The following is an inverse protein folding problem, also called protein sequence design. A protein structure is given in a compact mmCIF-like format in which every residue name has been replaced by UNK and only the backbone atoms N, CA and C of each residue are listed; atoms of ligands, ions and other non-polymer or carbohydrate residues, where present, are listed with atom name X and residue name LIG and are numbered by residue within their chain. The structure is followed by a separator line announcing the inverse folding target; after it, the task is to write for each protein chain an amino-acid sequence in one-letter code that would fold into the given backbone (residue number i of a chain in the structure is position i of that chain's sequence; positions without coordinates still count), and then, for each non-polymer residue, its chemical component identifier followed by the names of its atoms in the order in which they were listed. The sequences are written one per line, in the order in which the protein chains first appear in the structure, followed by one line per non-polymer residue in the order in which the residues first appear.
data_IF_244340211685
#
_entry.id   IF_244340211685
#
_cell.length_a   1.000
_cell.length_b   1.000
_cell.length_c   1.000
_cell.angle_alpha   90.00
_cell.angle_beta   90.00
_cell.angle_gamma   90.00
#
_symmetry.space_group_name_H-M   'P 1'
#
loop_
_entity.id
_entity.type
_entity.pdbx_description
1 polymer ?
#
# COMPACT_ATOMS: atom_id res chain seq x y z
N UNK A 1 -10.11 -19.44 -2.90
CA UNK A 1 -9.80 -19.07 -1.06
C UNK A 1 -10.69 -18.66 -0.45
N UNK A 2 -11.00 -18.91 0.20
CA UNK A 2 -12.10 -18.46 1.41
C UNK A 2 -11.14 -18.19 2.51
N UNK A 3 -12.07 -16.82 3.19
CA UNK A 3 -11.45 -16.86 4.88
C UNK A 3 -12.23 -15.90 5.23
N UNK A 4 -12.48 -16.56 6.53
CA UNK A 4 -13.51 -16.30 7.89
C UNK A 4 -12.96 -15.47 8.89
N UNK A 5 -13.91 -14.68 9.56
CA UNK A 5 -13.06 -14.39 10.87
C UNK A 5 -14.25 -13.36 11.42
N UNK A 6 -13.60 -12.67 13.00
CA UNK A 6 -14.77 -11.54 13.28
C UNK A 6 -13.80 -10.91 14.39
N UNK A 7 -14.15 -9.49 14.52
CA UNK A 7 -13.75 -8.28 15.64
C UNK A 7 -14.61 -7.91 16.22
N UNK A 8 -14.32 -6.76 17.05
CA UNK A 8 -14.84 -6.08 17.81
C UNK A 8 -14.50 -4.88 17.29
N UNK A 9 -15.89 -4.16 16.95
CA UNK A 9 -15.67 -2.36 16.43
C UNK A 9 -15.24 -1.54 17.29
N UNK A 10 -14.65 -0.76 17.12
CA UNK A 10 -13.83 0.87 17.92
C UNK A 10 -14.42 1.98 17.54
N UNK A 11 -15.50 2.52 17.05
CA UNK A 11 -16.08 3.20 15.95
C UNK A 11 -14.96 4.21 15.34
N UNK A 12 -14.06 3.63 15.17
CA UNK A 12 -12.43 3.70 14.40
C UNK A 12 -12.30 2.95 13.02
N UNK A 13 -11.67 3.77 11.49
CA UNK A 13 -11.25 2.91 10.50
C UNK A 13 -10.72 1.60 10.61
N UNK A 14 -10.74 0.19 10.48
CA UNK A 14 -9.97 -0.69 10.61
C UNK A 14 -9.78 -1.28 9.19
N UNK A 15 -8.07 -1.84 9.09
CA UNK A 15 -7.79 -2.46 8.25
C UNK A 15 -7.83 -3.97 8.83
N UNK A 16 -8.23 -4.76 8.00
CA UNK A 16 -8.75 -6.32 7.98
C UNK A 16 -7.72 -6.87 7.38
N UNK A 17 -6.33 -7.46 8.24
CA UNK A 17 -5.01 -7.77 7.64
C UNK A 17 -5.74 -9.37 7.38
N UNK A 18 -6.56 -9.60 5.95
CA UNK A 18 -6.71 -10.86 5.30
C UNK A 18 -5.66 -11.89 4.56
N UNK A 19 -4.53 -11.26 4.12
CA UNK A 19 -3.66 -11.63 3.46
C UNK A 19 -3.67 -11.70 1.76
N UNK A 20 -4.81 -11.70 1.39
CA UNK A 20 -5.36 -11.28 0.06
C UNK A 20 -6.13 -10.23 0.15
N UNK A 21 -6.47 -9.30 -1.09
CA UNK A 21 -7.45 -8.24 -1.49
C UNK A 21 -8.85 -9.17 -1.87
N UNK A 22 -10.02 -9.45 -1.40
CA UNK A 22 -10.63 -10.44 -1.94
C UNK A 22 -11.52 -10.01 -3.14
N UNK A 23 -12.41 -10.73 -3.95
CA UNK A 23 -13.32 -10.31 -4.90
C UNK A 23 -14.42 -9.81 -4.39
N UNK A 24 -14.93 -10.74 -3.45
CA UNK A 24 -16.15 -10.80 -2.76
C UNK A 24 -15.81 -10.83 -1.17
N UNK A 25 -16.24 -9.83 -0.66
CA UNK A 25 -16.38 -9.60 0.86
C UNK A 25 -17.74 -8.98 1.93
N UNK A 26 -18.21 -9.99 2.74
CA UNK A 26 -19.18 -9.66 3.75
C UNK A 26 -19.25 -9.48 4.80
N UNK A 27 -19.18 -8.63 5.07
CA UNK A 27 -19.48 -8.44 6.90
C UNK A 27 -20.78 -8.59 7.24
N UNK A 28 -21.12 -9.07 8.73
CA UNK A 28 -22.31 -8.94 9.43
C UNK A 28 -22.01 -8.20 10.82
N UNK A 29 -22.43 -7.02 11.01
CA UNK A 29 -22.32 -6.59 12.32
C UNK A 29 -24.46 -6.38 13.24
N UNK A 30 -23.49 -6.72 14.34
CA UNK A 30 -24.78 -7.45 15.30
C UNK A 30 -24.73 -5.68 15.56
N UNK A 31 -26.20 -4.92 15.08
CA UNK A 31 -26.44 -3.35 15.74
C UNK A 31 -26.46 -3.59 16.99
N UNK A 32 -26.65 -2.33 17.66
CA UNK A 32 -27.38 -2.46 19.35
C UNK A 32 -28.60 -2.61 19.72
N UNK A 33 -29.29 -2.68 18.39
CA UNK A 33 -30.83 -2.81 18.71
C UNK A 33 -31.43 -3.91 18.53
N UNK A 34 -30.96 -5.45 18.06
CA UNK A 34 -30.95 -6.14 17.79
C UNK A 34 -30.95 -6.78 16.37
N UNK A 35 -31.07 -6.05 15.55
CA UNK A 35 -30.62 -5.79 14.26
C UNK A 35 -29.64 -6.55 13.27
N UNK A 36 -29.56 -6.69 12.33
CA UNK A 36 -28.41 -7.95 11.52
C UNK A 36 -28.00 -6.47 10.50
N UNK A 37 -27.13 -5.93 10.62
CA UNK A 37 -26.73 -5.08 9.10
C UNK A 37 -26.00 -6.18 8.68
N UNK A 38 -26.18 -6.47 7.11
CA UNK A 38 -25.05 -6.92 6.20
C UNK A 38 -24.65 -6.14 5.11
N UNK A 39 -23.21 -6.16 5.14
CA UNK A 39 -22.51 -5.63 4.09
C UNK A 39 -21.95 -6.22 3.24
N UNK A 40 -21.99 -6.02 1.79
CA UNK A 40 -21.24 -6.64 1.15
C UNK A 40 -20.72 -5.52 0.08
N UNK A 41 -19.37 -6.14 -0.37
CA UNK A 41 -18.60 -5.31 -1.59
C UNK A 41 -18.06 -6.21 -2.02
N UNK A 42 -17.47 -6.11 -3.57
CA UNK A 42 -17.21 -6.62 -4.56
C UNK A 42 -15.80 -5.50 -4.78
N UNK A 43 -14.65 -6.08 -5.40
CA UNK A 43 -13.53 -5.81 -5.59
C UNK A 43 -13.66 -4.64 -7.50
N UNK A 44 -14.62 -5.17 -8.00
CA UNK A 44 -15.02 -4.51 -9.01
C UNK A 44 -15.46 -3.09 -8.94
N UNK A 45 -16.13 -3.30 -7.88
CA UNK A 45 -17.03 -2.13 -7.34
C UNK A 45 -16.20 -0.98 -7.03
N UNK A 46 -14.79 -1.30 -6.48
CA UNK A 46 -13.93 -0.43 -6.43
C UNK A 46 -13.34 0.18 -7.15
N UNK A 47 -12.81 -0.68 -8.29
CA UNK A 47 -12.31 -0.72 -9.44
C UNK A 47 -12.59 0.10 -10.48
N UNK A 48 -14.04 0.00 -10.60
CA UNK A 48 -14.82 0.76 -11.44
C UNK A 48 -15.01 2.24 -10.87
N UNK A 49 -14.68 2.44 -10.21
CA UNK A 49 -14.67 3.72 -9.60
C UNK A 49 -16.21 4.79 -9.80
N UNK A 50 -17.31 3.77 -9.46
CA UNK A 50 -18.29 4.06 -9.55
C UNK A 50 -18.69 5.04 -7.96
N UNK A 51 -18.65 6.34 -7.84
CA UNK A 51 -18.58 6.89 -6.29
C UNK A 51 -20.19 6.53 -5.15
N UNK A 52 -20.88 5.74 -6.44
CA UNK A 52 -22.25 5.74 -5.55
C UNK A 52 -22.42 3.99 -4.98
N UNK A 53 -21.29 3.50 -5.60
CA UNK A 53 -21.22 1.87 -5.41
C UNK A 53 -20.12 1.15 -4.79
N UNK A 54 -18.86 2.26 -5.18
CA UNK A 54 -17.63 1.88 -5.14
C UNK A 54 -17.17 1.18 -3.55
N UNK A 55 -17.91 1.98 -2.37
CA UNK A 55 -17.95 1.45 -1.10
C UNK A 55 -19.10 0.25 -0.78
N UNK A 56 -19.57 -0.20 -1.43
CA UNK A 56 -19.93 -1.51 -1.76
C UNK A 56 -22.03 -1.17 -1.21
N UNK A 57 -22.58 -2.05 -0.50
CA UNK A 57 -24.03 -1.88 -0.20
C UNK A 57 -24.23 -2.35 1.50
N UNK A 58 -25.63 -2.06 1.70
CA UNK A 58 -25.80 -2.69 3.12
C UNK A 58 -26.95 -3.31 2.80
N UNK A 59 -27.71 -4.63 3.75
CA UNK A 59 -28.92 -4.96 3.59
C UNK A 59 -29.12 -4.60 4.91
N UNK A 60 -30.46 -4.02 5.69
CA UNK A 60 -31.10 -3.80 7.00
C UNK A 60 -32.35 -4.02 6.87
N UNK A 61 -33.02 -4.57 8.11
CA UNK A 61 -34.52 -5.00 7.40
C UNK A 61 -34.79 -5.60 6.24
N UNK A 62 -34.20 -6.01 5.34
CA UNK A 62 -34.37 -6.88 3.91
C UNK A 62 -35.01 -5.32 3.43
N UNK A 63 -33.99 -4.00 3.58
CA UNK A 63 -33.62 -2.70 2.67
C UNK A 63 -32.30 -2.82 2.11
N UNK A 64 -32.15 -2.81 0.97
CA UNK A 64 -30.59 -2.86 -0.02
C UNK A 64 -30.59 -1.26 -0.03
N UNK A 65 -29.24 -0.65 0.42
CA UNK A 65 -28.82 0.68 0.30
C UNK A 65 -27.55 0.55 -0.10
N UNK A 66 -27.24 1.54 -0.65
CA UNK A 66 -25.52 1.92 -1.20
C UNK A 66 -24.91 2.47 0.03
N UNK A 67 -23.49 2.48 0.27
CA UNK A 67 -22.78 2.73 1.08
C UNK A 67 -22.24 4.33 1.02
N UNK A 68 -22.64 5.02 1.41
CA UNK A 68 -22.39 6.80 1.29
C UNK A 68 -20.87 6.89 0.99
N UNK A 69 -20.49 7.31 0.46
CA UNK A 69 -19.17 7.34 -0.38
C UNK A 69 -18.27 7.88 0.48
N UNK A 70 -16.66 6.94 0.62
CA UNK A 70 -16.19 7.18 1.82
C UNK A 70 -16.34 6.54 3.30
N UNK A 71 -18.11 6.11 3.55
CA UNK A 71 -18.44 5.47 4.62
C UNK A 71 -18.60 3.87 4.58
N UNK A 72 -17.94 3.23 3.63
CA UNK A 72 -17.79 1.73 3.06
C UNK A 72 -17.14 0.73 3.08
N UNK A 73 -16.58 -0.09 2.80
CA UNK A 73 -15.89 -1.07 2.18
C UNK A 73 -14.73 -0.50 1.18
N UNK A 74 -13.18 -0.90 0.88
CA UNK A 74 -12.67 -0.93 0.34
C UNK A 74 -11.45 -1.26 0.08
N UNK A 75 -10.66 -1.70 -0.93
CA UNK A 75 -9.24 -2.89 -1.05
C UNK A 75 -8.52 -2.21 0.04
N UNK A 76 -7.40 -2.55 0.86
CA UNK A 76 -6.32 -2.76 1.61
C UNK A 76 -5.39 -3.47 1.03
N UNK A 77 -4.74 -3.00 0.28
CA UNK A 77 -3.08 -3.40 -0.35
C UNK A 77 -1.97 -2.66 -0.11
N UNK A 78 -1.26 -2.97 1.37
CA UNK A 78 -0.37 -1.78 1.48
C UNK A 78 0.98 -3.07 1.13
N UNK A 79 1.01 -4.03 0.31
CA UNK A 79 1.98 -5.24 0.21
C UNK A 79 2.94 -4.35 -0.78
N UNK A 80 4.34 -4.53 -0.74
CA UNK A 80 5.21 -4.26 -1.29
C UNK A 80 6.76 -4.85 -1.07
N UNK A 81 7.49 -4.43 -1.76
CA UNK A 81 8.67 -4.80 -1.53
C UNK A 81 9.47 -3.64 -1.38
N UNK A 82 10.20 -3.12 -0.13
CA UNK A 82 10.02 -2.22 0.71
C UNK A 82 11.84 -2.23 0.74
N UNK A 83 12.36 -1.30 0.59
CA UNK A 83 13.52 -0.88 1.15
C UNK A 83 14.35 -0.06 2.47
N UNK A 84 14.67 -0.98 3.55
CA UNK A 84 14.61 -0.70 4.60
C UNK A 84 16.36 0.26 5.08
N UNK A 85 16.12 1.68 5.03
CA UNK A 85 16.90 2.77 5.76
C UNK A 85 16.53 2.83 6.93
N UNK A 86 17.96 2.68 7.72
CA UNK A 86 18.16 3.21 9.32
C UNK A 86 17.20 4.85 9.20
N UNK A 87 16.36 5.09 10.15
CA UNK A 87 16.18 6.43 10.91
C UNK A 87 17.13 6.85 11.00
N UNK A 88 17.51 8.41 11.16
CA UNK A 88 17.98 9.35 11.58
C UNK A 88 17.86 9.43 13.27
N UNK A 89 17.15 9.28 13.50
CA UNK A 89 16.42 9.26 14.94
C UNK A 89 16.79 8.15 15.47
N UNK A 90 17.46 6.96 15.06
CA UNK A 90 17.80 5.71 15.37
C UNK A 90 16.86 4.62 16.04
N UNK A 91 16.03 5.15 16.20
CA UNK A 91 14.73 4.47 17.17
C UNK A 91 13.91 3.39 16.27
N UNK A 92 13.91 3.73 14.61
CA UNK A 92 13.30 2.94 14.08
C UNK A 92 14.09 2.84 12.45
N UNK A 93 13.59 1.77 11.80
CA UNK A 93 13.89 2.04 10.12
C UNK A 93 12.63 2.50 9.09
N UNK A 94 12.99 3.59 8.65
CA UNK A 94 11.94 3.66 7.91
C UNK A 94 11.83 2.47 6.47
N UNK A 95 11.15 2.58 6.06
CA UNK A 95 10.61 1.68 4.49
C UNK A 95 10.38 2.70 3.52
N UNK A 96 10.68 2.25 2.32
CA UNK A 96 11.08 3.39 1.19
C UNK A 96 10.12 1.92 -0.09
N UNK A 97 9.34 2.33 -0.36
CA UNK A 97 8.46 0.85 -1.67
C UNK A 97 9.53 0.87 -2.78
N UNK A 98 10.12 -0.46 -2.81
CA UNK A 98 10.97 -0.60 -3.98
C UNK A 98 10.85 -0.15 -5.36
N UNK A 99 9.42 0.55 -5.88
CA UNK A 99 9.45 1.29 -6.89
C UNK A 99 9.36 2.72 -6.43
N UNK A 100 9.88 2.76 -5.57
CA UNK A 100 10.54 4.27 -4.94
C UNK A 100 11.60 4.02 -4.02
N UNK A 101 12.44 3.36 -4.85
CA UNK A 101 13.68 4.53 -5.02
C UNK A 101 13.75 4.69 -6.57
N UNK A 102 13.71 5.72 -6.91
CA UNK A 102 13.10 6.37 -7.94
C UNK A 102 15.24 5.98 -8.60
N UNK A 103 14.97 5.61 -9.89
CA UNK A 103 16.00 5.39 -10.76
C UNK A 103 16.67 7.23 -10.48
N UNK A 104 18.49 7.00 -10.09
CA UNK A 104 18.83 8.32 -10.61
C UNK A 104 18.93 8.83 -11.54
N UNK A 105 18.49 10.25 -12.05
CA UNK A 105 18.06 11.23 -13.16
C UNK A 105 19.22 12.35 -13.21
N UNK A 106 20.14 12.38 -14.12
CA UNK A 106 21.27 13.73 -14.11
C UNK A 106 20.32 15.04 -14.46
N UNK A 107 20.90 16.15 -13.73
CA UNK A 107 20.29 17.54 -13.78
C UNK A 107 18.70 17.66 -13.11
N UNK A 108 18.51 16.46 -12.20
CA UNK A 108 17.06 17.07 -11.53
C UNK A 108 17.33 16.98 -10.08
N UNK A 109 16.25 17.96 -9.35
CA UNK A 109 16.05 18.68 -8.28
C UNK A 109 15.80 17.13 -7.29
N UNK A 110 16.26 17.43 -6.22
CA UNK A 110 15.79 15.74 -5.10
C UNK A 110 15.76 17.32 -4.09
N UNK A 111 15.03 17.41 -3.17
CA UNK A 111 14.14 18.05 -2.63
C UNK A 111 14.50 17.57 -1.27
N UNK A 112 14.21 16.15 -0.07
CA UNK A 112 14.65 15.82 0.89
C UNK A 112 15.83 15.39 1.30
N UNK A 113 16.50 16.13 1.67
CA UNK A 113 17.37 16.27 2.53
C UNK A 113 17.15 15.19 3.65
N UNK A 114 18.57 14.29 3.78
CA UNK A 114 18.26 13.65 5.69
C UNK A 114 18.60 14.91 6.62
N UNK A 115 17.30 14.60 7.67
CA UNK A 115 17.68 15.42 8.80
C UNK A 115 17.47 14.53 9.82
N UNK A 116 17.31 14.78 10.73
CA UNK A 116 16.91 14.45 12.16
C UNK A 116 15.58 13.69 12.09
N UNK A 117 14.93 14.02 11.63
CA UNK A 117 13.62 13.68 11.99
C UNK A 117 13.05 12.64 10.81
N UNK A 118 13.59 12.61 9.81
CA UNK A 118 13.49 12.16 8.62
C UNK A 118 14.75 11.55 7.39
N UNK A 119 14.44 10.41 6.54
CA UNK A 119 15.43 10.38 5.23
C UNK A 119 15.25 11.14 4.61
N UNK A 120 16.25 11.40 3.54
CA UNK A 120 16.20 12.06 2.64
C UNK A 120 15.64 10.80 1.47
N UNK A 121 15.80 11.55 0.00
CA UNK A 121 15.48 11.09 -0.93
C UNK A 121 16.43 9.82 -1.28
N UNK A 122 15.94 9.00 -1.82
CA UNK A 122 16.48 7.64 -2.12
C UNK A 122 16.86 7.25 -3.28
N UNK A 123 17.65 6.83 -3.86
CA UNK A 123 17.77 6.76 -5.68
C UNK A 123 18.50 4.95 -5.73
N UNK A 124 18.26 4.52 -6.91
CA UNK A 124 19.53 3.37 -7.11
C UNK A 124 20.46 3.96 -8.32
N UNK A 125 21.29 3.49 -7.96
CA UNK A 125 22.65 3.85 -9.16
C UNK A 125 22.44 3.94 -10.34
N UNK A 126 22.78 4.71 -11.06
CA UNK A 126 22.34 4.61 -12.94
C UNK A 126 24.04 4.39 -13.63
N UNK A 127 24.42 3.57 -14.23
CA UNK A 127 25.69 4.47 -15.21
C UNK A 127 25.47 4.84 -16.11
N UNK A 128 24.09 5.33 -16.65
CA UNK A 128 23.53 6.45 -17.84
C UNK A 128 22.28 6.77 -17.50
N UNK A 129 22.08 7.75 -17.57
CA UNK A 129 20.42 8.54 -17.30
C UNK A 129 19.36 7.21 -17.07
N UNK A 130 18.77 7.59 -15.89
CA UNK A 130 17.78 6.84 -16.52
C UNK A 130 17.62 4.78 -16.25
N UNK A 131 18.86 4.56 -16.20
CA UNK A 131 19.25 2.72 -16.25
C UNK A 131 19.33 2.93 -14.81
N UNK A 132 18.86 1.86 -14.27
CA UNK A 132 19.45 1.56 -12.72
C UNK A 132 20.23 0.54 -12.96
N UNK A 133 21.42 0.39 -11.93
CA UNK A 133 22.06 -0.84 -11.76
C UNK A 133 21.94 -0.90 -10.31
N UNK A 134 21.07 -2.51 -10.42
CA UNK A 134 20.45 -3.35 -9.32
C UNK A 134 22.14 -4.07 -8.61
N UNK A 135 22.56 -3.42 -8.34
CA UNK A 135 23.94 -3.83 -7.34
C UNK A 135 23.51 -4.25 -5.92
N UNK A 136 22.33 -4.24 -5.37
CA UNK A 136 22.06 -4.67 -3.85
C UNK A 136 22.13 -3.49 -3.35
N UNK A 137 22.67 -2.11 -3.88
CA UNK A 137 22.67 -0.48 -3.12
C UNK A 137 21.96 0.38 -3.61
N UNK A 138 21.04 1.25 -2.26
CA UNK A 138 20.10 2.81 -2.74
C UNK A 138 21.32 3.68 -2.06
N UNK A 139 21.18 4.80 -3.07
CA UNK A 139 22.02 6.22 -2.28
C UNK A 139 21.02 7.12 -1.88
N UNK A 140 21.10 7.21 0.04
CA UNK A 140 19.96 8.62 0.37
C UNK A 140 20.48 9.93 0.31
N UNK A 141 19.78 10.62 0.04
CA UNK A 141 20.40 12.27 -0.19
C UNK A 141 20.62 13.08 0.71
N UNK A 142 21.70 13.15 1.47
CA UNK A 142 21.69 14.07 3.00
C UNK A 142 21.78 15.47 3.02
N UNK A 143 22.03 16.67 1.50
CA UNK A 143 21.77 17.83 1.73
C UNK A 143 21.27 17.45 0.11
N UNK A 144 19.91 18.49 0.21
CA UNK A 144 18.72 19.04 -1.21
C UNK A 144 19.88 19.38 -2.53
N UNK A 145 19.60 18.91 -3.46
CA UNK A 145 20.36 20.55 -4.40
C UNK A 145 20.01 19.86 -5.56
N UNK A 146 20.66 20.33 -6.75
CA UNK A 146 20.55 19.24 -8.25
C UNK A 146 21.33 18.36 -8.28
N UNK A 147 21.42 17.39 -9.21
CA UNK A 147 22.44 16.41 -9.10
C UNK A 147 22.76 16.90 -10.61
N UNK A 148 24.16 16.12 -10.83
CA UNK A 148 25.13 16.89 -11.86
C UNK A 148 24.66 16.47 -13.44
N UNK A 149 24.95 17.12 -13.95
CA UNK A 149 24.80 16.66 -15.95
C UNK A 149 25.54 14.85 -16.13
N UNK A 150 26.18 14.38 -15.22
CA UNK A 150 26.55 13.40 -15.38
C UNK A 150 26.80 12.53 -14.13
N UNK A 151 26.58 11.08 -14.16
CA UNK A 151 26.23 10.41 -12.56
C UNK A 151 27.54 10.29 -11.86
N UNK A 152 27.48 10.24 -10.56
CA UNK A 152 28.81 9.99 -9.79
C UNK A 152 29.34 8.92 -9.87
N UNK A 153 30.57 8.24 -9.77
CA UNK A 153 31.21 6.98 -9.47
C UNK A 153 30.16 6.64 -7.94
N UNK A 154 29.23 5.86 -8.28
CA UNK A 154 28.71 5.41 -7.03
C UNK A 154 29.64 4.53 -5.89
N UNK A 155 29.65 4.21 -4.79
CA UNK A 155 30.45 3.88 -3.70
C UNK A 155 29.67 2.49 -3.48
N UNK A 156 30.44 1.64 -3.21
CA UNK A 156 30.11 0.08 -3.07
C UNK A 156 30.00 0.10 -1.85
N UNK A 157 30.52 0.60 -0.83
CA UNK A 157 30.42 0.37 0.73
C UNK A 157 29.90 1.03 1.10
N UNK A 158 28.87 0.10 1.86
CA UNK A 158 28.12 0.60 2.79
C UNK A 158 28.30 1.85 3.89
N UNK A 159 27.88 3.40 3.78
CA UNK A 159 28.55 3.78 4.76
C UNK A 159 29.26 5.11 4.29
N UNK A 160 29.63 4.82 3.27
CA UNK A 160 30.93 5.56 2.37
C UNK A 160 29.41 6.90 1.61
N UNK A 161 29.99 8.62 1.20
CA UNK A 161 29.38 9.20 0.56
C UNK A 161 29.73 9.39 -0.82
N UNK A 162 29.41 9.75 -1.49
CA UNK A 162 30.12 10.67 -2.51
C UNK A 162 29.11 11.97 -2.90
N UNK A 163 29.62 13.37 -3.53
CA UNK A 163 29.69 14.32 -3.88
C UNK A 163 28.95 13.94 -5.49
N UNK A 164 27.63 14.71 -5.55
CA UNK A 164 26.61 15.17 -6.81
C UNK A 164 26.70 16.30 -7.00
N UNK A 165 27.25 16.98 -7.96
CA UNK A 165 27.18 18.35 -7.79
C UNK A 165 27.30 19.27 -6.43
N UNK A 166 26.04 19.72 -6.15
CA UNK A 166 25.63 20.28 -4.48
C UNK A 166 25.36 19.34 -3.89
N UNK A 167 24.98 18.43 -3.88
CA UNK A 167 24.75 17.15 -3.30
C UNK A 167 25.41 16.04 -2.73
N UNK A 168 25.13 15.50 -1.56
CA UNK A 168 26.33 14.39 -1.27
C UNK A 168 25.35 13.35 -1.21
N UNK A 169 25.50 12.09 -1.14
CA UNK A 169 24.45 10.98 -1.34
C UNK A 169 25.41 9.65 -0.13
N UNK A 170 24.92 9.34 0.18
CA UNK A 170 25.34 7.89 1.04
C UNK A 170 24.83 7.12 0.67
N UNK A 171 25.86 5.88 0.69
CA UNK A 171 25.87 4.43 0.10
C UNK A 171 24.78 3.76 1.39
N UNK A 172 23.80 2.82 1.10
CA UNK A 172 23.32 1.81 2.22
C UNK A 172 22.87 0.26 1.46
N UNK A 173 23.13 -0.14 2.33
CA UNK A 173 22.75 -1.44 1.39
C UNK A 173 21.18 -1.85 1.65
N UNK A 174 20.69 -2.26 0.43
CA UNK A 174 19.37 -2.67 -0.40
C UNK A 174 18.98 -3.74 0.92
N UNK A 175 18.40 -3.40 1.57
CA UNK A 175 17.64 -4.66 2.84
C UNK A 175 16.42 -4.50 2.39
N UNK A 176 16.09 -5.40 1.32
CA UNK A 176 14.36 -5.72 0.32
C UNK A 176 13.89 -6.61 1.76
N UNK A 177 12.75 -6.02 2.14
CA UNK A 177 11.55 -6.34 3.34
C UNK A 177 10.47 -6.51 1.84
N UNK A 178 9.77 -8.34 2.02
CA UNK A 178 8.51 -8.36 2.02
C UNK A 178 7.54 -7.95 2.65
N UNK A 179 6.99 -6.62 2.85
CA UNK A 179 6.27 -6.22 3.82
C UNK A 179 4.73 -5.89 3.40
N UNK A 180 3.95 -5.29 4.21
CA UNK A 180 2.58 -4.94 3.96
C UNK A 180 1.71 -6.37 4.07
N UNK A 181 0.43 -5.87 3.90
CA UNK A 181 -0.57 -6.53 4.61
C UNK A 181 -1.64 -6.56 3.65
N UNK A 182 -2.38 -7.59 3.23
CA UNK A 182 -3.79 -7.07 2.13
C UNK A 182 -4.91 -7.72 2.61
N UNK A 183 -6.37 -6.80 2.32
CA UNK A 183 -7.39 -7.18 2.57
C UNK A 183 -8.21 -6.15 2.29
N UNK A 184 -9.02 -5.93 3.40
CA UNK A 184 -10.05 -4.69 2.92
C UNK A 184 -10.09 -3.60 4.59
N UNK A 185 -9.92 -2.42 4.09
CA UNK A 185 -10.69 -1.03 5.63
C UNK A 185 -12.19 -1.30 5.38
N UNK A 186 -12.46 -1.13 6.69
CA UNK A 186 -13.37 -0.72 6.94
C UNK A 186 -14.21 0.69 7.46
N UNK A 187 -14.66 1.92 6.98
CA UNK A 187 -14.76 2.83 7.23
C UNK A 187 -15.36 2.79 8.92
N UNK A 188 -14.97 4.04 9.34
CA UNK A 188 -15.71 4.33 10.74
C UNK A 188 -17.14 3.92 11.23
N UNK A 189 -17.88 4.47 10.25
CA UNK A 189 -19.24 3.95 10.20
C UNK A 189 -19.71 2.84 10.18
N UNK A 190 -19.10 1.57 9.82
CA UNK A 190 -19.15 0.48 10.16
C UNK A 190 -18.78 -0.33 10.93
N UNK A 191 -18.22 0.43 12.01
CA UNK A 191 -17.48 -0.62 13.40
C UNK A 191 -18.05 0.29 14.25
N UNK A 192 -19.14 -0.05 15.06
CA UNK A 192 -19.50 0.24 16.56
C UNK A 192 -18.85 -0.14 16.95
N UNK A 193 -18.65 0.82 18.37
CA UNK A 193 -17.96 0.24 19.87
C UNK A 193 -18.74 -0.40 20.44
N UNK A 194 -17.50 -1.52 20.48
CA UNK A 194 -17.96 -2.61 21.22
C UNK A 194 -19.12 -3.60 20.61
N UNK A 195 -19.42 -3.63 19.44
CA UNK A 195 -20.03 -4.44 18.33
C UNK A 195 -19.24 -5.66 18.23
N UNK A 196 -19.51 -7.22 18.41
CA UNK A 196 -18.94 -7.86 17.70
C UNK A 196 -19.04 -8.34 15.84
N UNK A 197 -18.62 -8.13 14.81
CA UNK A 197 -18.45 -8.23 13.85
C UNK A 197 -18.17 -9.41 13.29
N UNK A 198 -18.44 -9.82 11.93
CA UNK A 198 -18.05 -11.35 11.36
C UNK A 198 -17.84 -10.92 9.81
N UNK A 199 -16.67 -11.46 9.59
CA UNK A 199 -16.76 -11.44 8.02
C UNK A 199 -16.27 -12.83 7.45
N UNK A 200 -16.83 -12.44 6.14
CA UNK A 200 -16.46 -13.68 5.15
C UNK A 200 -15.69 -13.01 3.75
N UNK A 201 -14.12 -13.47 3.49
CA UNK A 201 -13.72 -12.97 2.47
C UNK A 201 -13.34 -13.99 1.51
N UNK A 202 -13.90 -13.93 0.19
CA UNK A 202 -13.46 -14.85 -0.78
C UNK A 202 -12.60 -14.20 -2.17
N UNK A 203 -11.59 -15.29 -2.24
CA UNK A 203 -10.96 -14.42 -3.79
C UNK A 203 -11.05 -16.51 -4.53
N UNK A 204 -12.17 -15.78 -5.52
CA UNK A 204 -12.30 -16.08 -6.77
C UNK A 204 -12.00 -16.43 -7.79
N UNK A 205 -11.07 -15.39 -7.64
CA UNK A 205 -9.84 -15.32 -9.36
C UNK A 205 -8.64 -16.19 -8.45
N UNK A 206 -9.16 -17.64 -8.94
CA UNK A 206 -7.75 -18.52 -9.57
C UNK A 206 -7.90 -18.14 -11.12
N UNK A 207 -6.58 -17.52 -11.25
CA UNK A 207 -6.51 -17.32 -12.84
C UNK A 207 -7.06 -18.86 -13.81
N UNK A 208 -7.65 -19.44 -13.10
CA UNK A 208 -8.43 -21.00 -13.92
C UNK A 208 -9.45 -20.47 -14.51
N UNK A 209 -9.70 -20.09 -15.92
CA UNK A 209 -10.77 -20.14 -16.43
C UNK A 209 -11.84 -21.02 -16.52
N UNK A 210 -12.56 -21.05 -15.93
CA UNK A 210 -13.52 -22.60 -15.67
C UNK A 210 -14.57 -22.61 -16.98
N UNK A 211 -14.49 -21.47 -17.77
CA UNK A 211 -15.32 -21.28 -18.96
C UNK A 211 -16.86 -20.66 -19.24
N UNK A 212 -16.53 -19.95 -18.39
CA UNK A 212 -17.65 -18.74 -18.32
C UNK A 212 -17.12 -17.28 -18.49
N UNK A 213 -15.90 -17.10 -19.20
CA UNK A 213 -15.42 -16.12 -19.50
C UNK A 213 -15.91 -15.74 -21.57
N UNK A 214 -16.14 -17.04 -21.86
CA UNK A 214 -16.42 -17.38 -23.39
C UNK A 214 -17.65 -16.40 -23.60
N UNK A 215 -17.63 -15.25 -24.36
CA UNK A 215 -18.31 -14.52 -25.10
C UNK A 215 -19.15 -15.75 -25.55
N UNK A 216 -20.25 -15.54 -25.45
CA UNK A 216 -21.82 -15.85 -26.44
C UNK A 216 -21.70 -15.62 -27.20
N UNK A 217 -21.44 -16.15 -28.34
CA UNK A 217 -21.51 -15.25 -29.62
C UNK A 217 -23.08 -16.74 -30.29
N UNK A 218 -23.49 -15.65 -30.37
CA UNK A 218 -25.16 -16.12 -30.52
C UNK A 218 -25.33 -16.27 -31.99
#
# INVERSE_FOLDING_TARGET
MIKTGNFVGTAAAINLDIGFVPDWFRLIVASGNNDVIIHEWFRLMGEAGQADIAEGWNSDEGVTTDNVATAGISAYDSSGVYVRIPHPDGTRNKYVGVSDPANYAISTAYSNARSTTAVGDVVRAASTAGVAETNGLVYECTNSGTSDSAAPTWPTTPGESVADNDMIWICRREDTFMGGFKGVSLAAAMTEDSIESFYIAVKADQNVDHGDAAAFTV
#
